data_IF_538635863779
#
_entry.id   IF_538635863779
#
_cell.length_a   1.000
_cell.length_b   1.000
_cell.length_c   1.000
_cell.angle_alpha   90.00
_cell.angle_beta   90.00
_cell.angle_gamma   90.00
#
_symmetry.space_group_name_H-M   'P 1'
#
loop_
_entity.id
_entity.type
_entity.pdbx_description
1 polymer ?
#
# COMPACT_ATOMS: atom_id res chain seq x y z
N UNK A 1 5.01 31.45 5.70
CA UNK A 1 3.69 30.67 5.51
C UNK A 1 3.48 29.90 6.56
N UNK A 2 2.19 30.19 6.93
CA UNK A 2 1.56 29.11 8.07
C UNK A 2 1.60 27.79 7.25
N UNK A 3 2.52 26.75 8.00
CA UNK A 3 1.87 25.75 7.74
C UNK A 3 0.47 25.13 8.26
N UNK A 4 -0.61 25.35 7.35
CA UNK A 4 -1.67 24.98 7.62
C UNK A 4 -1.67 23.19 7.76
N UNK A 5 -1.95 22.87 9.07
CA UNK A 5 -2.19 21.35 9.46
C UNK A 5 -3.45 20.98 8.62
N UNK A 6 -3.46 20.12 7.96
CA UNK A 6 -4.41 19.50 7.42
C UNK A 6 -4.92 18.75 7.67
N UNK A 7 -5.79 18.30 8.82
CA UNK A 7 -6.94 17.99 9.15
C UNK A 7 -6.78 16.06 8.45
N UNK A 8 -6.21 15.37 8.71
CA UNK A 8 -6.09 14.09 8.16
C UNK A 8 -7.56 13.05 8.36
N UNK A 9 -8.36 12.82 7.96
CA UNK A 9 -9.44 11.57 7.80
C UNK A 9 -8.66 10.50 7.41
N UNK A 10 -8.57 9.06 7.75
CA UNK A 10 -8.54 7.84 7.56
C UNK A 10 -9.71 7.24 7.83
N UNK A 11 -9.20 6.09 6.70
CA UNK A 11 -10.02 4.79 7.45
C UNK A 11 -9.24 3.22 6.50
N UNK A 12 -9.60 2.31 7.42
CA UNK A 12 -8.60 0.98 6.73
C UNK A 12 -9.30 -0.08 7.32
N UNK A 13 -9.23 -0.71 6.50
CA UNK A 13 -9.82 -2.21 7.10
C UNK A 13 -9.33 -3.47 5.83
N UNK A 14 -9.02 -4.67 6.34
CA UNK A 14 -9.01 -5.81 6.01
C UNK A 14 -9.48 -6.86 6.49
N UNK A 15 -9.52 -8.19 5.16
CA UNK A 15 -10.09 -9.01 5.15
C UNK A 15 -9.82 -10.50 4.56
N UNK A 16 -9.92 -11.67 4.89
CA UNK A 16 -9.86 -12.70 4.14
C UNK A 16 -10.56 -13.25 3.36
N UNK A 17 -11.84 -12.19 3.20
CA UNK A 17 -12.58 -12.18 2.09
C UNK A 17 -13.27 -13.99 2.33
N UNK A 18 -13.16 -14.34 0.86
CA UNK A 18 -13.38 -15.73 0.45
C UNK A 18 -12.27 -17.53 0.70
N UNK A 19 -10.83 -16.52 1.10
CA UNK A 19 -9.75 -17.21 1.21
C UNK A 19 -9.88 -17.71 3.37
N UNK A 20 -9.06 -19.04 3.05
CA UNK A 20 -9.41 -19.43 4.40
C UNK A 20 -8.15 -18.75 5.14
N UNK A 21 -6.60 -17.56 4.87
CA UNK A 21 -6.29 -16.77 5.14
C UNK A 21 -5.97 -15.80 4.52
N UNK A 22 -5.86 -14.56 6.00
CA UNK A 22 -5.53 -13.29 4.99
C UNK A 22 -4.01 -12.87 4.50
N UNK A 23 -3.66 -12.56 3.09
CA UNK A 23 -2.25 -12.58 3.19
C UNK A 23 -2.00 -11.29 2.42
N UNK A 24 -3.18 -10.50 2.75
CA UNK A 24 -2.94 -9.18 2.28
C UNK A 24 -2.25 -8.11 4.18
N UNK A 25 -1.44 -7.49 4.57
CA UNK A 25 -1.44 -6.91 5.54
C UNK A 25 -1.28 -5.08 5.04
N UNK A 26 -1.94 -4.57 6.17
CA UNK A 26 -2.02 -2.71 6.07
C UNK A 26 -1.79 -2.38 7.67
N UNK A 27 -1.63 -0.88 6.80
CA UNK A 27 -0.98 0.09 8.48
C UNK A 27 -0.92 1.26 7.68
N UNK A 28 -0.55 1.92 9.47
CA UNK A 28 -0.22 3.15 8.88
C UNK A 28 -0.06 3.72 10.32
N UNK A 29 0.96 5.34 10.17
CA UNK A 29 1.84 5.51 11.27
C UNK A 29 1.06 7.45 10.90
N UNK A 30 0.04 7.94 11.88
CA UNK A 30 -0.48 9.41 11.86
C UNK A 30 0.10 9.58 12.89
N UNK A 31 0.70 11.26 12.66
CA UNK A 31 1.31 12.12 13.50
C UNK A 31 0.22 12.83 13.76
N UNK A 32 0.09 12.83 15.48
CA UNK A 32 -0.47 13.69 15.93
C UNK A 32 0.35 15.18 16.69
N UNK A 33 -0.41 15.90 15.58
CA UNK A 33 0.27 17.38 15.61
C UNK A 33 0.03 18.40 16.88
N UNK A 34 -1.30 17.68 17.38
CA UNK A 34 -1.99 18.47 18.42
C UNK A 34 -0.79 17.76 19.98
N UNK A 35 -0.14 16.47 19.81
CA UNK A 35 0.53 16.27 20.73
C UNK A 35 1.93 17.11 20.98
N UNK A 36 1.96 17.84 21.96
CA UNK A 36 3.15 19.24 21.68
C UNK A 36 4.48 18.27 22.20
N UNK A 37 5.03 17.17 22.37
CA UNK A 37 5.53 16.55 23.04
C UNK A 37 5.92 15.39 21.93
N UNK A 38 5.60 15.00 20.93
CA UNK A 38 5.41 14.07 19.49
C UNK A 38 7.24 14.44 19.24
N UNK A 39 7.66 14.01 18.62
CA UNK A 39 9.27 13.65 18.63
C UNK A 39 8.93 14.55 17.10
N UNK A 40 10.25 15.80 17.07
CA UNK A 40 10.28 16.56 15.76
C UNK A 40 10.60 16.42 14.60
N UNK A 41 11.55 15.05 14.88
CA UNK A 41 12.03 13.96 13.96
C UNK A 41 10.71 13.51 12.90
N UNK A 42 10.09 12.99 13.96
CA UNK A 42 8.48 11.92 13.71
C UNK A 42 7.50 13.45 12.09
N UNK A 43 7.49 14.72 12.92
CA UNK A 43 6.84 15.57 12.10
C UNK A 43 7.61 15.72 11.25
N UNK A 44 8.66 15.93 10.86
CA UNK A 44 9.75 15.95 9.65
C UNK A 44 9.35 14.74 8.57
N UNK A 45 8.63 13.78 8.92
CA UNK A 45 8.66 12.59 7.91
C UNK A 45 7.50 12.18 7.64
N UNK A 46 6.09 13.26 8.04
CA UNK A 46 4.74 12.99 7.90
C UNK A 46 3.88 11.77 7.67
N UNK A 47 2.95 11.45 7.72
CA UNK A 47 1.99 10.33 8.12
C UNK A 47 1.94 9.49 6.85
N UNK A 48 2.02 8.57 7.24
CA UNK A 48 2.45 7.01 6.34
C UNK A 48 1.55 6.45 6.21
N UNK A 49 1.00 5.32 4.79
CA UNK A 49 -0.07 4.35 4.85
C UNK A 49 0.71 3.71 3.83
N UNK A 50 0.58 2.28 4.26
CA UNK A 50 1.26 1.14 3.45
C UNK A 50 0.35 -0.34 3.16
N UNK A 51 0.43 -0.37 2.16
CA UNK A 51 -0.38 -1.64 1.93
C UNK A 51 0.91 -2.83 1.13
N UNK A 52 0.23 -4.22 1.62
CA UNK A 52 1.01 -5.25 0.90
C UNK A 52 -0.15 -6.17 0.81
N UNK A 53 -0.27 -7.10 -0.55
CA UNK A 53 -0.63 -8.70 -0.77
C UNK A 53 0.41 -9.53 -1.20
N UNK A 54 0.10 -10.38 -0.34
CA UNK A 54 1.16 -11.73 -0.26
C UNK A 54 0.40 -12.57 -1.19
N UNK A 55 1.29 -12.27 -2.30
CA UNK A 55 1.07 -13.85 -3.71
C UNK A 55 0.30 -15.53 -3.12
N UNK A 56 -0.82 -15.48 -3.82
CA UNK A 56 -1.25 -16.48 -3.39
C UNK A 56 -0.86 -17.95 -3.95
N UNK A 57 -0.25 -18.37 -4.76
CA UNK A 57 0.94 -19.24 -4.43
C UNK A 57 1.44 -19.95 -3.78
N UNK A 58 1.75 -18.51 -2.91
CA UNK A 58 2.83 -18.86 -1.32
C UNK A 58 2.37 -19.38 -0.07
N UNK A 59 2.55 -20.12 0.72
CA UNK A 59 2.02 -20.50 1.87
C UNK A 59 2.81 -19.89 3.12
N UNK A 60 3.74 -18.63 2.26
CA UNK A 60 4.66 -17.80 3.34
C UNK A 60 4.51 -16.25 2.90
N UNK A 61 3.65 -15.93 2.12
CA UNK A 61 3.35 -14.50 1.95
C UNK A 61 2.97 -13.68 2.83
N UNK A 62 1.70 -14.04 3.45
CA UNK A 62 1.29 -13.60 4.94
C UNK A 62 2.70 -13.14 5.74
N UNK A 63 3.45 -14.24 6.03
CA UNK A 63 4.37 -13.38 6.84
C UNK A 63 5.86 -12.38 5.78
N UNK A 64 5.60 -12.49 4.43
CA UNK A 64 6.08 -11.47 3.64
C UNK A 64 5.72 -10.32 3.73
N UNK A 65 3.96 -10.26 3.49
CA UNK A 65 3.08 -8.98 3.71
C UNK A 65 3.39 -8.10 5.25
N UNK A 66 3.23 -8.73 5.90
CA UNK A 66 3.32 -8.70 7.85
C UNK A 66 4.48 -7.88 7.58
N UNK A 67 5.41 -8.65 7.85
CA UNK A 67 7.17 -7.83 7.92
C UNK A 67 6.79 -6.96 6.88
N UNK A 68 6.65 -6.48 5.70
CA UNK A 68 7.17 -5.35 5.14
C UNK A 68 6.50 -4.07 5.42
N UNK A 69 5.08 -4.76 5.74
CA UNK A 69 4.45 -3.53 6.37
C UNK A 69 5.21 -3.40 7.71
N UNK A 70 5.24 -3.95 8.58
CA UNK A 70 5.51 -3.65 10.01
C UNK A 70 7.20 -3.05 9.86
N UNK A 71 7.91 -3.63 9.27
CA UNK A 71 9.56 -3.39 8.94
C UNK A 71 9.78 -1.79 8.29
N UNK A 72 8.70 -1.23 7.25
CA UNK A 72 8.75 -0.05 7.11
C UNK A 72 8.15 1.29 7.85
N UNK A 73 7.33 0.58 8.34
CA UNK A 73 6.65 1.48 9.45
C UNK A 73 7.47 1.91 10.40
N UNK A 74 8.37 1.10 11.01
CA UNK A 74 9.10 1.30 11.79
C UNK A 74 10.20 1.69 11.56
N UNK A 75 11.11 1.20 10.41
CA UNK A 75 12.20 1.99 10.01
C UNK A 75 12.58 2.99 9.37
N UNK A 76 11.37 3.41 8.05
CA UNK A 76 11.19 4.64 7.75
C UNK A 76 11.28 6.27 8.72
N UNK A 77 10.75 5.91 9.92
CA UNK A 77 11.07 7.19 10.96
C UNK A 77 12.19 7.30 11.69
N UNK A 78 12.81 5.89 11.90
CA UNK A 78 14.32 5.79 12.13
C UNK A 78 15.52 6.23 11.13
N UNK A 79 15.32 6.78 9.77
CA UNK A 79 16.17 7.07 8.96
C UNK A 79 16.42 8.50 9.10
N UNK A 80 17.72 9.15 8.75
CA UNK A 80 18.17 10.14 8.95
C UNK A 80 17.34 11.58 9.04
N UNK A 81 17.30 12.75 9.65
CA UNK A 81 16.00 13.65 9.23
C UNK A 81 16.28 14.83 8.12
N UNK A 82 18.09 14.42 7.61
CA UNK A 82 18.52 15.08 6.77
C UNK A 82 18.17 14.35 5.66
N UNK A 83 17.48 13.15 5.25
CA UNK A 83 17.33 12.52 3.84
C UNK A 83 16.17 12.91 3.51
N UNK A 84 15.76 12.88 2.00
CA UNK A 84 14.80 13.26 1.76
C UNK A 84 13.50 11.93 1.94
N UNK A 85 12.40 12.28 1.68
CA UNK A 85 11.28 11.38 1.53
C UNK A 85 11.80 10.30 0.22
N UNK A 86 11.89 10.34 -0.59
CA UNK A 86 12.76 9.13 -1.53
C UNK A 86 13.37 8.88 -1.14
N UNK A 87 14.76 9.28 -0.96
CA UNK A 87 16.05 8.81 -0.08
C UNK A 87 15.23 7.82 0.80
N UNK A 88 15.01 8.35 2.05
CA UNK A 88 14.08 7.22 3.48
C UNK A 88 13.47 6.32 3.08
N UNK A 89 12.60 6.75 1.74
CA UNK A 89 11.76 5.04 1.60
C UNK A 89 12.02 3.87 1.19
N UNK A 90 12.90 4.66 -0.40
CA UNK A 90 13.31 3.93 -1.34
C UNK A 90 14.32 3.23 -0.20
N UNK A 91 15.29 3.10 0.43
CA UNK A 91 16.31 2.81 1.28
C UNK A 91 15.44 1.53 2.20
N UNK A 92 14.60 1.84 2.49
CA UNK A 92 13.65 1.02 3.09
C UNK A 92 13.07 -0.12 2.64
N UNK A 93 12.41 0.45 1.40
CA UNK A 93 11.97 -0.56 0.61
C UNK A 93 13.00 -1.54 -0.10
N UNK A 94 14.08 -1.28 -0.15
CA UNK A 94 15.06 -1.96 -0.94
C UNK A 94 15.98 -3.16 0.40
N UNK A 95 15.79 -2.53 1.45
CA UNK A 95 16.29 -3.72 2.44
C UNK A 95 15.32 -4.51 3.05
N UNK A 96 13.52 -3.87 2.59
CA UNK A 96 12.79 -5.14 3.18
C UNK A 96 12.93 -5.80 1.99
N UNK A 97 13.19 -5.59 0.61
CA UNK A 97 13.43 -6.49 -0.49
C UNK A 97 14.32 -7.62 -0.31
N UNK A 98 15.67 -7.06 -0.15
CA UNK A 98 16.80 -7.59 0.56
C UNK A 98 16.39 -8.90 1.69
N UNK A 99 15.96 -8.16 2.21
CA UNK A 99 15.78 -9.40 3.53
C UNK A 99 14.69 -10.55 3.00
N UNK A 100 13.72 -10.23 2.02
CA UNK A 100 12.48 -11.30 1.76
C UNK A 100 13.11 -12.48 1.12
N UNK A 101 13.98 -11.55 0.08
CA UNK A 101 14.69 -12.17 -1.19
C UNK A 101 15.51 -13.32 -0.16
N UNK A 102 16.18 -12.75 0.56
CA UNK A 102 17.39 -13.59 1.37
C UNK A 102 16.73 -15.02 1.73
N UNK A 103 15.51 -14.43 2.77
CA UNK A 103 15.00 -15.67 3.29
C UNK A 103 14.03 -16.27 2.23
N UNK A 104 13.82 -16.25 1.17
CA UNK A 104 13.34 -17.35 0.21
C UNK A 104 14.80 -17.86 -0.43
N UNK A 105 15.60 -17.69 -0.61
CA UNK A 105 17.31 -18.10 -1.33
C UNK A 105 17.64 -19.18 0.41
N UNK A 106 17.36 -18.86 0.99
CA UNK A 106 17.96 -19.78 3.12
C UNK A 106 16.34 -20.72 2.95
N UNK A 107 15.53 -20.65 2.21
CA UNK A 107 14.01 -21.38 2.14
C UNK A 107 14.31 -22.27 1.43
N UNK A 108 13.53 -24.29 1.25
CA UNK A 108 13.14 -24.64 0.47
C UNK A 108 12.72 -24.11 -0.74
N UNK A 109 12.27 -22.91 -0.91
CA UNK A 109 11.74 -22.16 -2.05
C UNK A 109 12.30 -21.77 -3.13
N UNK A 110 14.12 -21.73 -2.73
CA UNK A 110 15.22 -21.19 -3.70
C UNK A 110 14.78 -21.31 -4.84
N UNK A 111 14.29 -22.36 -5.09
CA UNK A 111 14.23 -23.07 -7.00
C UNK A 111 12.49 -22.46 -7.31
N UNK A 112 11.94 -22.36 -6.22
CA UNK A 112 10.30 -21.57 -6.89
C UNK A 112 10.09 -20.39 -6.05
N UNK A 113 10.54 -19.50 -6.75
CA UNK A 113 10.89 -17.91 -5.74
C UNK A 113 9.19 -17.41 -5.64
N UNK A 114 8.40 -17.52 -6.42
CA UNK A 114 6.75 -17.57 -6.26
C UNK A 114 6.30 -18.22 -5.42
N UNK A 115 6.85 -19.42 -4.52
CA UNK A 115 6.12 -19.65 -3.37
C UNK A 115 6.90 -19.26 -2.30
N UNK A 116 8.06 -18.64 -2.10
CA UNK A 116 8.49 -17.73 -1.18
C UNK A 116 8.25 -16.53 -0.24
N UNK A 117 9.01 -15.87 0.08
CA UNK A 117 8.43 -14.61 0.62
C UNK A 117 8.19 -13.70 -0.24
N UNK A 118 7.13 -13.37 -1.21
CA UNK A 118 7.18 -12.94 -2.22
C UNK A 118 5.80 -11.73 -1.82
N UNK A 119 5.69 -10.50 -1.81
CA UNK A 119 4.40 -9.82 -1.45
C UNK A 119 4.51 -8.47 -2.94
N UNK A 120 3.21 -7.92 -2.89
CA UNK A 120 3.22 -6.32 -3.51
C UNK A 120 3.62 -5.59 -2.68
N UNK A 121 4.00 -4.38 -2.92
CA UNK A 121 4.02 -3.10 -1.73
C UNK A 121 3.58 -1.88 -1.87
N UNK A 122 3.11 -1.25 -1.86
CA UNK A 122 2.71 0.33 -1.58
C UNK A 122 2.48 0.97 -0.64
N UNK A 123 2.93 2.35 -0.53
CA UNK A 123 2.84 3.39 0.59
C UNK A 123 2.83 5.02 0.02
N UNK A 124 2.07 5.39 0.55
CA UNK A 124 1.79 6.64 0.82
C UNK A 124 2.21 7.77 1.44
N UNK A 125 2.94 8.73 1.18
CA UNK A 125 3.69 8.96 2.72
C UNK A 125 3.12 10.53 2.46
N UNK A 126 2.21 11.36 3.22
CA UNK A 126 1.82 12.72 3.36
C UNK A 126 2.32 13.40 3.93
N UNK A 127 3.43 14.63 3.48
CA UNK A 127 4.42 15.87 4.40
C UNK A 127 3.47 16.89 3.50
N UNK A 128 3.60 17.71 4.60
CA UNK A 128 2.69 18.89 4.20
C UNK A 128 1.51 18.89 3.08
N UNK A 129 1.51 19.51 1.82
CA UNK A 129 0.47 19.26 1.09
C UNK A 129 0.71 18.33 -0.44
N UNK A 130 1.94 17.42 -0.13
CA UNK A 130 2.20 16.57 -0.77
C UNK A 130 2.38 15.38 -0.27
N UNK A 131 1.67 14.05 -1.90
CA UNK A 131 1.56 12.90 -1.70
C UNK A 131 3.17 12.75 -2.24
N UNK A 132 3.56 11.46 -1.54
CA UNK A 132 4.83 10.34 -2.26
C UNK A 132 4.50 8.96 -1.76
N UNK A 133 4.45 8.75 -3.45
CA UNK A 133 3.94 7.05 -3.50
C UNK A 133 4.75 6.59 -3.83
N UNK A 134 4.96 5.16 -3.21
CA UNK A 134 5.64 4.29 -3.99
C UNK A 134 5.46 3.05 -4.06
N UNK A 135 5.23 2.02 -5.42
CA UNK A 135 4.51 1.16 -5.38
C UNK A 135 5.64 0.18 -6.34
N UNK A 136 5.50 -1.21 -5.81
CA UNK A 136 5.72 -2.83 -6.26
C UNK A 136 4.80 -3.57 -6.54
N UNK A 137 4.34 -3.71 -7.34
CA UNK A 137 3.19 -4.95 -7.40
C UNK A 137 1.95 -4.64 -8.50
N UNK A 138 0.84 -4.82 -8.50
CA UNK A 138 -0.56 -4.85 -9.08
C UNK A 138 -1.88 -4.04 -7.86
N UNK A 139 -1.17 -3.78 -6.88
CA UNK A 139 -2.27 -3.06 -6.19
C UNK A 139 -2.35 -1.64 -6.80
N UNK A 140 -3.70 -1.06 -6.15
CA UNK A 140 -4.58 0.22 -7.02
C UNK A 140 -4.33 1.53 -6.05
N UNK A 141 -3.85 2.45 -6.02
CA UNK A 141 -3.68 3.79 -5.95
C UNK A 141 -4.62 4.67 -6.96
N UNK A 142 -5.27 5.40 -6.37
CA UNK A 142 -5.92 6.48 -6.75
C UNK A 142 -6.16 7.84 -6.20
N UNK A 143 -6.80 8.33 -6.96
CA UNK A 143 -7.10 9.97 -6.15
C UNK A 143 -8.54 10.32 -6.70
N UNK A 144 -9.11 10.94 -5.29
CA UNK A 144 -10.71 11.95 -6.11
C UNK A 144 -9.94 12.88 -5.80
N UNK A 145 -9.89 13.90 -7.31
CA UNK A 145 -10.06 15.37 -6.88
C UNK A 145 -11.24 15.99 -7.22
N UNK A 146 -12.11 16.36 -6.64
CA UNK A 146 -13.40 16.91 -6.71
C UNK A 146 -14.32 15.66 -7.10
N UNK A 147 -14.75 15.55 -8.13
CA UNK A 147 -16.08 14.47 -8.78
C UNK A 147 -15.43 13.35 -9.87
N UNK A 148 -13.74 13.49 -9.94
CA UNK A 148 -12.78 12.74 -11.21
C UNK A 148 -12.11 11.88 -10.14
N UNK A 149 -11.71 10.59 -10.71
CA UNK A 149 -11.28 9.89 -10.23
C UNK A 149 -10.08 9.32 -11.06
N UNK A 150 -9.12 9.48 -10.43
CA UNK A 150 -7.63 9.00 -11.24
C UNK A 150 -7.21 7.98 -10.77
N UNK A 151 -6.24 6.81 -11.23
CA UNK A 151 -5.34 5.66 -11.02
C UNK A 151 -3.96 6.53 -11.31
N UNK A 152 -3.05 6.15 -10.05
CA UNK A 152 -1.90 6.94 -10.22
C UNK A 152 -0.88 5.38 -10.93
N UNK A 153 -0.92 4.39 -9.59
CA UNK A 153 -0.15 3.69 -10.29
C UNK A 153 -0.48 2.74 -11.44
N UNK A 154 0.51 1.86 -11.71
CA UNK A 154 0.58 1.16 -13.10
C UNK A 154 0.67 -0.37 -12.24
N UNK A 155 -0.37 -1.65 -12.73
CA UNK A 155 0.08 -3.13 -12.43
C UNK A 155 1.35 -3.40 -12.94
N UNK A 156 2.06 -3.96 -12.25
CA UNK A 156 3.21 -4.23 -12.51
C UNK A 156 2.87 -6.02 -13.22
N UNK A 157 1.95 -6.31 -14.25
CA UNK A 157 1.48 -7.46 -14.60
C UNK A 157 2.85 -7.70 -15.59
N UNK A 158 2.41 -8.88 -16.23
CA UNK A 158 2.85 -9.31 -17.96
C UNK A 158 1.96 -10.43 -17.86
N UNK A 159 1.72 -10.36 -19.36
CA UNK A 159 1.05 -11.63 -19.84
C UNK A 159 1.75 -12.97 -20.60
N UNK A 160 2.03 -13.88 -19.83
CA UNK A 160 2.34 -14.90 -20.38
C UNK A 160 2.12 -15.55 -21.99
N UNK A 161 2.54 -16.80 -22.19
CA UNK A 161 2.26 -17.46 -23.72
C UNK A 161 1.03 -17.86 -23.85
N UNK A 162 0.31 -17.89 -23.00
CA UNK A 162 -1.26 -18.58 -22.76
C UNK A 162 -2.21 -17.83 -22.44
N UNK A 163 -1.91 -16.57 -22.51
CA UNK A 163 -2.52 -15.40 -22.10
C UNK A 163 -2.98 -15.14 -20.39
N UNK A 164 -1.88 -15.85 -19.51
CA UNK A 164 -2.38 -15.52 -18.05
C UNK A 164 -2.10 -14.41 -18.09
N UNK A 165 -2.23 -13.45 -17.22
CA UNK A 165 -1.70 -12.40 -16.21
C UNK A 165 -0.84 -12.85 -14.44
N UNK A 166 0.54 -12.22 -14.79
CA UNK A 166 1.81 -12.69 -13.90
C UNK A 166 2.14 -11.60 -13.28
N UNK A 167 2.37 -11.44 -12.28
CA UNK A 167 2.86 -10.45 -11.13
C UNK A 167 4.16 -10.28 -11.90
N UNK A 168 5.22 -9.07 -12.70
CA UNK A 168 6.64 -9.27 -13.07
C UNK A 168 6.93 -8.49 -11.62
N UNK A 169 6.82 -7.91 -11.36
CA UNK A 169 7.83 -7.04 -10.16
C UNK A 169 6.97 -7.28 -8.76
N UNK A 170 7.80 -7.53 -7.81
CA UNK A 170 7.39 -8.15 -6.28
C UNK A 170 8.22 -8.11 -5.37
N UNK A 171 8.22 -7.37 -4.33
CA UNK A 171 9.16 -7.65 -3.22
C UNK A 171 9.57 -9.18 -2.77
N UNK A 172 10.84 -9.34 -2.77
CA UNK A 172 11.17 -10.70 -2.48
C UNK A 172 11.53 -11.48 -3.46
N UNK A 173 10.83 -11.01 -4.77
CA UNK A 173 11.12 -11.97 -5.69
C UNK A 173 12.28 -11.80 -6.42
N UNK A 174 12.89 -11.04 -6.64
CA UNK A 174 14.35 -10.92 -7.38
C UNK A 174 15.59 -9.61 -6.56
N UNK A 175 16.55 -9.85 -6.40
CA UNK A 175 17.69 -8.70 -5.74
C UNK A 175 17.32 -7.57 -6.10
N UNK A 176 17.30 -7.43 -7.58
CA UNK A 176 17.01 -5.92 -8.36
C UNK A 176 15.15 -5.54 -8.06
N UNK A 177 15.27 -4.63 -7.20
CA UNK A 177 14.00 -3.65 -6.99
C UNK A 177 13.95 -2.65 -8.35
N UNK A 178 12.51 -2.71 -8.99
CA UNK A 178 11.84 -1.46 -9.76
C UNK A 178 10.90 -1.19 -8.56
N UNK A 179 11.38 0.35 -8.25
CA UNK A 179 10.03 0.93 -7.41
C UNK A 179 9.45 2.44 -8.42
N UNK A 180 8.21 1.89 -8.86
CA UNK A 180 7.21 2.74 -9.37
C UNK A 180 7.39 4.41 -8.23
N UNK A 181 7.40 5.27 -8.49
CA UNK A 181 7.47 6.90 -7.54
C UNK A 181 7.00 8.03 -8.48
N UNK A 182 5.91 8.71 -7.48
CA UNK A 182 5.03 9.86 -7.74
C UNK A 182 4.83 10.26 -7.02
N UNK A 183 5.16 11.71 -7.34
CA UNK A 183 4.80 12.75 -6.45
C UNK A 183 3.61 13.89 -6.74
N UNK A 184 2.23 13.83 -5.91
CA UNK A 184 1.39 14.61 -6.13
C UNK A 184 0.68 15.60 -5.31
N UNK A 185 0.58 17.20 -5.75
CA UNK A 185 -0.07 17.99 -4.86
C UNK A 185 -1.14 17.66 -4.47
N UNK A 186 -1.53 17.82 -2.84
CA UNK A 186 -2.95 17.72 -2.56
C UNK A 186 -3.17 19.19 -2.04
N UNK A 187 -4.68 18.87 -2.52
CA UNK A 187 -5.92 20.12 -1.89
C UNK A 187 -6.85 19.68 -0.72
N UNK A 188 -7.70 20.71 -0.74
CA UNK A 188 -8.56 20.38 0.55
C UNK A 188 -9.10 19.59 -0.14
N UNK A 189 -10.20 18.49 0.51
CA UNK A 189 -11.07 17.61 0.00
C UNK A 189 -10.69 16.67 -0.55
N UNK A 190 -9.53 16.56 -1.31
CA UNK A 190 -8.73 15.30 -2.32
C UNK A 190 -9.09 14.14 -1.29
N UNK A 191 -9.09 13.06 -2.15
CA UNK A 191 -9.06 11.78 -1.48
C UNK A 191 -8.64 10.99 -1.95
N UNK A 192 -7.05 10.05 -1.22
CA UNK A 192 -6.09 8.95 -1.91
C UNK A 192 -7.18 7.67 -1.65
N UNK A 193 -6.92 6.75 -2.03
CA UNK A 193 -7.84 5.58 -1.94
C UNK A 193 -6.61 4.53 -2.54
N UNK A 194 -6.20 3.64 -1.56
CA UNK A 194 -4.92 2.49 -1.51
C UNK A 194 -6.00 1.39 -2.07
N UNK A 195 -6.49 0.03 -2.59
CA UNK A 195 -6.81 -0.94 -2.81
C UNK A 195 -5.64 -2.62 -3.02
N UNK A 196 -5.58 -3.67 -2.83
CA UNK A 196 -5.74 -4.44 -3.37
C UNK A 196 -6.14 -5.21 -4.16
N UNK A 197 -5.97 -5.97 -5.12
CA UNK A 197 -6.66 -6.78 -6.46
C UNK A 197 -7.85 -7.26 -6.09
N UNK A 198 -8.28 -7.76 -5.02
CA UNK A 198 -9.27 -8.47 -4.44
C UNK A 198 -10.50 -6.82 -4.72
N UNK A 199 -9.95 -5.54 -4.47
CA UNK A 199 -10.86 -4.87 -4.15
C UNK A 199 -11.03 -4.21 -5.48
N UNK A 200 -9.93 -3.35 -6.05
CA UNK A 200 -9.91 -2.42 -6.86
C UNK A 200 -10.38 -3.56 -8.00
N UNK A 201 -10.20 -4.42 -8.65
CA UNK A 201 -10.96 -5.16 -9.80
C UNK A 201 -12.55 -5.75 -9.90
N UNK A 202 -13.32 -5.54 -8.33
CA UNK A 202 -14.31 -5.90 -8.00
C UNK A 202 -15.44 -4.75 -7.56
N UNK A 203 -14.81 -3.43 -7.52
CA UNK A 203 -15.23 -2.84 -7.23
C UNK A 203 -15.17 -1.03 -8.75
N UNK A 204 -16.40 -1.04 -9.09
CA UNK A 204 -16.17 -0.36 -10.45
C UNK A 204 -15.97 1.30 -10.01
N UNK A 205 -15.43 2.23 -10.62
CA UNK A 205 -15.32 3.72 -10.50
C UNK A 205 -16.36 4.60 -9.92
N UNK A 206 -17.38 4.30 -10.23
CA UNK A 206 -18.77 4.37 -10.15
C UNK A 206 -19.55 4.55 -8.51
N UNK A 207 -19.13 2.86 -8.25
CA UNK A 207 -19.56 2.54 -7.11
C UNK A 207 -18.16 2.94 -5.99
N UNK A 208 -17.48 2.84 -6.71
CA UNK A 208 -16.44 3.43 -5.65
C UNK A 208 -16.26 5.35 -5.21
N UNK A 209 -16.68 5.81 -6.03
CA UNK A 209 -17.07 7.04 -6.26
C UNK A 209 -18.29 7.75 -5.48
N UNK A 210 -19.14 6.93 -5.28
CA UNK A 210 -20.72 6.72 -4.03
C UNK A 210 -20.25 6.33 -3.33
N UNK A 211 -19.27 5.29 -2.66
CA UNK A 211 -18.83 5.50 -1.43
C UNK A 211 -17.91 6.47 -0.63
N UNK A 212 -17.11 7.16 -1.81
CA UNK A 212 -15.92 8.20 -0.91
C UNK A 212 -16.49 9.29 -0.82
N UNK A 213 -17.33 9.83 -1.69
CA UNK A 213 -17.89 11.63 -1.85
C UNK A 213 -19.40 11.55 -1.65
N UNK A 214 -20.01 10.15 -1.65
CA UNK A 214 -21.69 10.22 -1.14
C UNK A 214 -21.63 10.97 0.36
N UNK A 215 -20.88 10.51 1.03
CA UNK A 215 -21.20 10.59 2.61
C UNK A 215 -19.91 10.65 2.57
N UNK A 216 -19.72 12.09 4.38
CA UNK A 216 -18.47 12.24 4.97
C UNK A 216 -17.71 10.84 4.97
N UNK A 217 -16.07 11.05 4.80
CA UNK A 217 -15.52 9.71 5.21
C UNK A 217 -15.02 9.48 6.50
N UNK A 218 -15.41 8.60 7.01
CA UNK A 218 -15.37 8.11 8.65
C UNK A 218 -14.76 6.88 8.32
N UNK A 219 -14.49 6.18 9.84
CA UNK A 219 -14.18 5.19 10.35
C UNK A 219 -14.74 3.66 9.43
N UNK A 220 -15.16 3.44 8.81
CA UNK A 220 -16.19 2.54 8.33
C UNK A 220 -15.84 2.52 6.84
N UNK A 221 -15.74 3.85 6.00
CA UNK A 221 -15.86 3.92 4.63
C UNK A 221 -14.95 2.59 3.85
N UNK A 222 -13.80 2.28 4.72
CA UNK A 222 -12.71 1.27 4.15
C UNK A 222 -13.44 -0.22 3.95
N UNK A 223 -14.27 -0.52 4.73
CA UNK A 223 -15.25 -1.78 5.56
C UNK A 223 -16.16 -1.60 4.35
N UNK A 224 -16.96 -0.50 4.36
CA UNK A 224 -17.83 -0.45 3.18
C UNK A 224 -17.61 -0.59 1.31
N UNK A 225 -16.68 -0.53 1.57
CA UNK A 225 -15.61 -0.74 -0.05
C UNK A 225 -15.47 -2.11 0.23
N UNK A 226 -14.93 -2.64 1.24
CA UNK A 226 -15.02 -4.04 0.78
C UNK A 226 -15.69 -5.09 1.20
N UNK A 227 -16.77 -4.69 1.49
CA UNK A 227 -18.55 -5.09 1.78
C UNK A 227 -18.83 -4.96 -0.04
N UNK A 228 -18.05 -3.76 -0.55
CA UNK A 228 -18.92 -3.88 -1.92
C UNK A 228 -18.26 -4.79 -3.08
N UNK A 229 -16.68 -4.70 -2.86
CA UNK A 229 -16.11 -6.06 -2.96
C UNK A 229 -16.64 -7.06 -2.93
N UNK A 230 -16.97 -7.52 -1.75
CA UNK A 230 -17.59 -8.98 -1.09
C UNK A 230 -18.59 -9.30 -2.27
N UNK A 231 -19.77 -8.12 -1.82
CA UNK A 231 -20.81 -8.40 -2.78
C UNK A 231 -20.95 -8.29 -4.15
N UNK A 232 -19.34 -7.80 -4.83
CA UNK A 232 -19.42 -7.99 -5.87
C UNK A 232 -18.81 -9.25 -6.42
N UNK A 233 -18.82 -10.22 -5.47
CA UNK A 233 -18.12 -11.80 -5.71
C UNK A 233 -16.63 -12.19 -5.78
N UNK A 234 -15.85 -11.17 -5.41
CA UNK A 234 -14.76 -11.12 -4.63
C UNK A 234 -14.15 -12.20 -4.14
N UNK A 235 -13.25 -13.37 -4.66
CA UNK A 235 -12.91 -14.59 -3.98
C UNK A 235 -11.49 -14.44 -4.12
N UNK A 236 -10.93 -13.07 -3.41
CA UNK A 236 -9.65 -13.06 -2.91
C UNK A 236 -9.72 -12.37 -1.26
N UNK A 237 -8.43 -12.21 -0.82
CA UNK A 237 -8.53 -11.16 0.22
C UNK A 237 -8.79 -9.78 -0.25
N UNK A 238 -9.08 -8.89 0.53
CA UNK A 238 -9.84 -7.78 0.46
C UNK A 238 -9.59 -7.04 1.59
N UNK A 239 -8.60 -5.85 0.94
CA UNK A 239 -8.01 -4.61 1.79
C UNK A 239 -8.05 -3.06 1.28
N UNK A 240 -8.17 -2.20 2.38
CA UNK A 240 -8.43 -0.88 1.56
C UNK A 240 -8.14 -0.29 2.28
#
# INVERSE_FOLDING_TARGET
MKNQLTTLTYSEYSSAGAKPINQDACGCHIIDVAAVTSNLSQQLKGHCFVLSDGISSSSVSQVASDLAVKTFLESYYLTPDTWTVIQSATTVIRNINATLYRRTQDSPYCYSPDRGYVCTFSVIIIKGNNAHIFHVGDACIGIFKADNYDIITSAHRTVGEHGGSFLANALGFKSKLDIEYHSIGLETKDTLVMMTDGVHEFVPAHQLGELVLGESLNNTTAERIVDCATANKSDDNLTC
#
